data_IF_433588065967
#
_entry.id   IF_433588065967
#
_cell.length_a   1.000
_cell.length_b   1.000
_cell.length_c   1.000
_cell.angle_alpha   90.00
_cell.angle_beta   90.00
_cell.angle_gamma   90.00
#
_symmetry.space_group_name_H-M   'P 1'
#
loop_
_entity.id
_entity.type
_entity.pdbx_description
1 polymer ?
#
# COMPACT_ATOMS: atom_id res chain seq x y z
N UNK A 1 -7.95 -13.36 -23.86
CA UNK A 1 -7.12 -12.50 -23.09
C UNK A 1 -5.99 -13.05 -22.18
N UNK A 2 -6.43 -14.22 -21.30
CA UNK A 2 -5.35 -14.92 -20.23
C UNK A 2 -4.17 -15.29 -20.64
N UNK A 3 -4.90 -16.62 -21.91
CA UNK A 3 -3.81 -17.36 -22.61
C UNK A 3 -2.51 -16.69 -23.40
N UNK A 4 -2.83 -15.31 -23.66
CA UNK A 4 -2.19 -14.32 -24.71
C UNK A 4 -1.35 -13.86 -23.56
N UNK A 5 -1.71 -13.21 -22.63
CA UNK A 5 -1.18 -12.57 -21.61
C UNK A 5 0.19 -13.61 -20.71
N UNK A 6 0.09 -14.97 -20.39
CA UNK A 6 0.34 -16.00 -20.41
C UNK A 6 1.80 -16.31 -21.10
N UNK A 7 1.58 -16.46 -22.76
CA UNK A 7 2.59 -16.46 -23.70
C UNK A 7 3.33 -15.55 -23.67
N UNK A 8 3.34 -14.34 -23.59
CA UNK A 8 3.95 -13.28 -23.59
C UNK A 8 4.48 -13.10 -21.91
N UNK A 9 4.09 -13.42 -21.07
CA UNK A 9 4.90 -13.53 -19.45
C UNK A 9 5.77 -14.59 -20.11
N UNK A 10 5.77 -15.62 -20.45
CA UNK A 10 6.63 -16.66 -20.44
C UNK A 10 7.84 -16.11 -21.25
N UNK A 11 7.93 -15.08 -22.44
CA UNK A 11 9.03 -14.89 -22.92
C UNK A 11 9.69 -13.76 -22.29
N UNK A 12 9.00 -13.01 -21.58
CA UNK A 12 9.19 -11.99 -20.79
C UNK A 12 10.29 -12.70 -19.55
N UNK A 13 9.93 -13.29 -18.64
CA UNK A 13 10.35 -14.79 -18.11
C UNK A 13 12.00 -15.26 -17.97
N UNK A 14 11.59 -15.87 -19.83
CA UNK A 14 12.61 -16.36 -20.52
C UNK A 14 13.85 -15.23 -20.81
N UNK A 15 13.46 -13.78 -21.37
CA UNK A 15 14.37 -12.90 -21.62
C UNK A 15 15.21 -12.27 -19.99
N UNK A 16 14.45 -12.46 -19.15
CA UNK A 16 14.51 -12.05 -17.60
C UNK A 16 15.85 -12.93 -17.31
N UNK A 17 15.24 -14.30 -17.46
CA UNK A 17 16.16 -15.42 -16.78
C UNK A 17 17.10 -15.44 -17.87
N UNK A 18 17.79 -15.28 -18.84
CA UNK A 18 18.67 -15.06 -19.70
C UNK A 18 20.08 -13.93 -19.75
N UNK A 19 19.01 -13.05 -19.39
CA UNK A 19 19.63 -11.86 -19.45
C UNK A 19 20.20 -11.83 -18.09
N UNK A 20 19.82 -12.37 -17.44
CA UNK A 20 20.18 -12.20 -15.31
C UNK A 20 19.73 -10.43 -14.85
N UNK A 21 18.85 -9.88 -16.09
CA UNK A 21 18.52 -8.39 -15.36
C UNK A 21 18.11 -8.64 -13.71
N UNK A 22 16.87 -9.51 -14.03
CA UNK A 22 16.17 -9.85 -12.44
C UNK A 22 17.08 -9.59 -11.05
N UNK A 23 18.40 -10.05 -11.29
CA UNK A 23 19.49 -10.69 -10.38
C UNK A 23 19.98 -9.07 -10.15
N UNK A 24 21.13 -8.71 -11.27
CA UNK A 24 21.70 -7.24 -11.19
C UNK A 24 20.29 -5.87 -10.99
N UNK A 25 19.26 -6.50 -10.95
CA UNK A 25 17.91 -5.40 -9.84
C UNK A 25 18.24 -5.59 -9.33
N UNK A 26 18.02 -6.91 -8.32
CA UNK A 26 18.18 -7.27 -6.80
C UNK A 26 19.31 -6.42 -6.44
N UNK A 27 20.66 -7.16 -6.77
CA UNK A 27 21.87 -6.70 -6.08
C UNK A 27 21.89 -4.89 -6.19
N UNK A 28 21.52 -4.12 -7.29
CA UNK A 28 21.69 -2.58 -7.55
C UNK A 28 20.80 -1.94 -6.14
N UNK A 29 19.50 -2.88 -5.83
CA UNK A 29 18.51 -2.04 -5.26
C UNK A 29 19.20 -2.93 -3.64
N UNK A 30 19.69 -4.20 -3.47
CA UNK A 30 20.71 -4.09 -2.21
C UNK A 30 21.32 -3.22 -1.91
N UNK A 31 22.39 -3.11 -2.50
CA UNK A 31 23.48 -2.19 -2.74
C UNK A 31 22.76 -0.75 -2.40
N UNK A 32 22.00 -0.44 -3.32
CA UNK A 32 21.57 0.74 -2.43
C UNK A 32 20.43 0.97 -1.32
N UNK A 33 20.32 -0.48 -0.85
CA UNK A 33 19.46 -0.29 0.24
C UNK A 33 20.26 -0.66 1.57
N UNK A 34 21.42 -0.77 0.96
CA UNK A 34 22.81 -0.83 2.33
C UNK A 34 22.23 -2.33 2.98
N UNK A 35 21.35 -2.81 2.91
CA UNK A 35 20.65 -4.46 4.14
C UNK A 35 19.44 -4.16 4.87
N UNK A 36 19.11 -2.61 4.66
CA UNK A 36 17.87 -2.06 5.41
C UNK A 36 16.70 -2.51 4.57
N UNK A 37 15.93 -3.51 5.06
CA UNK A 37 14.96 -3.81 4.56
C UNK A 37 13.78 -3.13 4.10
N UNK A 38 13.07 -1.77 5.02
CA UNK A 38 12.21 -0.87 4.55
C UNK A 38 13.27 -0.49 3.94
N UNK A 39 14.05 0.14 3.84
CA UNK A 39 14.75 0.76 2.20
C UNK A 39 14.34 -0.18 0.90
N UNK A 40 14.75 -1.10 1.06
CA UNK A 40 14.59 -2.38 -0.11
C UNK A 40 13.32 -2.23 -0.41
N UNK A 41 12.47 -2.59 0.21
CA UNK A 41 11.03 -2.06 0.32
C UNK A 41 10.33 -1.08 -0.87
N UNK A 42 10.86 0.27 0.12
CA UNK A 42 10.37 1.82 -0.80
C UNK A 42 11.00 1.56 -2.03
N UNK A 43 12.12 1.18 -2.34
CA UNK A 43 13.09 1.36 -3.30
C UNK A 43 12.03 0.06 -4.58
N UNK A 44 11.84 -1.20 -3.91
CA UNK A 44 11.18 -1.77 -5.29
C UNK A 44 9.96 -1.40 -5.46
N UNK A 45 8.75 -0.70 -4.44
CA UNK A 45 7.83 -0.17 -4.69
C UNK A 45 8.61 1.05 -5.71
N UNK A 46 9.04 1.77 -5.55
CA UNK A 46 8.99 2.50 -6.83
C UNK A 46 9.67 2.00 -7.84
N UNK A 47 10.06 0.76 -8.40
CA UNK A 47 10.39 0.23 -9.00
C UNK A 47 8.97 -0.15 -10.15
N UNK A 48 8.34 -0.94 -8.97
CA UNK A 48 6.94 -1.42 -9.14
C UNK A 48 6.30 -0.95 -9.79
N UNK A 49 6.13 0.44 -9.19
CA UNK A 49 5.09 1.85 -9.93
C UNK A 49 5.42 2.50 -11.01
N UNK A 50 6.43 1.78 -11.88
CA UNK A 50 7.66 2.58 -13.16
C UNK A 50 7.25 1.76 -13.90
N UNK A 51 7.38 0.34 -12.88
CA UNK A 51 7.30 -1.15 -14.42
C UNK A 51 5.35 -0.75 -14.54
N UNK A 52 5.00 -0.96 -13.79
CA UNK A 52 3.61 -1.04 -13.93
C UNK A 52 2.50 -0.05 -14.42
N UNK A 53 3.34 1.38 -14.62
CA UNK A 53 2.10 2.27 -15.27
C UNK A 53 2.17 2.07 -16.96
N UNK A 54 0.94 2.20 -17.18
CA UNK A 54 0.35 2.31 -18.76
C UNK A 54 -0.18 0.74 -18.95
N UNK A 55 0.43 -0.46 -18.32
CA UNK A 55 -0.31 -1.79 -18.72
C UNK A 55 -1.57 -2.72 -18.21
N UNK A 56 -2.22 -2.80 -18.28
CA UNK A 56 -3.29 -3.53 -17.97
C UNK A 56 -2.89 -4.57 -16.96
N UNK A 57 -3.73 -4.14 -15.70
CA UNK A 57 -4.14 -4.78 -14.35
C UNK A 57 -3.79 -6.50 -14.55
N UNK A 58 -3.50 -7.18 -15.61
CA UNK A 58 -3.68 -8.79 -15.66
C UNK A 58 -1.99 -8.73 -16.50
N UNK A 59 -1.47 -7.61 -16.99
CA UNK A 59 -0.31 -7.81 -18.03
C UNK A 59 1.22 -7.55 -16.81
N UNK A 60 0.52 -6.39 -16.11
CA UNK A 60 1.03 -6.17 -15.23
C UNK A 60 1.51 -6.86 -14.17
N UNK A 61 0.61 -7.88 -13.64
CA UNK A 61 1.16 -8.02 -12.46
C UNK A 61 2.12 -9.84 -13.09
N UNK A 62 1.58 -10.24 -14.15
CA UNK A 62 2.56 -11.18 -15.13
C UNK A 62 4.07 -9.93 -15.24
N UNK A 63 4.16 -9.19 -15.35
CA UNK A 63 5.46 -8.53 -15.53
C UNK A 63 6.04 -8.02 -14.31
N UNK A 64 5.52 -7.90 -13.23
CA UNK A 64 6.00 -7.64 -11.40
C UNK A 64 6.10 -9.32 -11.15
N UNK A 65 5.32 -9.70 -11.47
CA UNK A 65 5.65 -11.39 -10.43
C UNK A 65 6.99 -11.99 -11.45
N UNK A 66 6.97 -12.20 -12.46
CA UNK A 66 8.18 -12.09 -13.26
C UNK A 66 9.27 -11.95 -12.81
N UNK A 67 10.00 -10.72 -12.60
CA UNK A 67 10.84 -9.19 -12.70
C UNK A 67 11.11 -9.13 -10.99
N UNK A 68 9.39 -8.79 -10.29
CA UNK A 68 9.52 -7.69 -9.29
C UNK A 68 9.61 -8.57 -7.77
N UNK A 69 8.70 -9.67 -8.22
CA UNK A 69 8.76 -10.62 -7.16
C UNK A 69 10.04 -11.51 -6.81
N UNK A 70 10.85 -12.34 -7.38
CA UNK A 70 11.90 -12.72 -7.06
C UNK A 70 13.19 -12.00 -6.43
N UNK A 71 13.24 -10.53 -6.63
CA UNK A 71 13.89 -9.69 -6.49
C UNK A 71 13.48 -9.38 -4.69
N UNK A 72 12.34 -9.16 -4.42
CA UNK A 72 11.99 -9.10 -2.67
C UNK A 72 12.50 -9.90 -1.91
N UNK A 73 12.53 -11.90 -2.01
CA UNK A 73 12.80 -13.34 -2.44
C UNK A 73 14.11 -13.52 -2.20
N UNK A 74 14.76 -12.30 -3.00
CA UNK A 74 16.33 -12.13 -2.52
C UNK A 74 16.88 -11.00 -1.44
N UNK A 75 15.63 -9.98 -1.65
CA UNK A 75 16.11 -9.12 -1.03
C UNK A 75 16.04 -8.79 0.66
N UNK A 76 15.33 -10.00 0.67
CA UNK A 76 14.73 -10.23 2.28
C UNK A 76 14.27 -11.71 2.16
N UNK A 77 15.41 -12.41 2.73
CA UNK A 77 15.19 -13.97 2.36
C UNK A 77 14.70 -14.60 4.13
N UNK A 78 13.52 -15.45 3.34
CA UNK A 78 12.19 -15.63 4.62
C UNK A 78 11.27 -15.44 4.07
N UNK A 79 11.09 -14.42 3.47
CA UNK A 79 9.88 -13.86 2.95
C UNK A 79 9.01 -14.70 2.09
N UNK A 80 7.60 -15.19 2.67
CA UNK A 80 6.77 -15.91 1.77
C UNK A 80 6.66 -15.74 1.10
N UNK A 81 6.76 -16.77 -0.49
CA UNK A 81 6.41 -16.72 -1.62
C UNK A 81 5.05 -15.85 -2.13
N UNK A 82 3.82 -16.06 -1.62
CA UNK A 82 3.02 -15.57 -1.37
C UNK A 82 2.95 -13.90 -1.18
N UNK A 83 3.38 -13.63 -0.44
CA UNK A 83 3.53 -12.48 0.10
C UNK A 83 4.56 -11.67 -0.75
N UNK A 84 5.54 -11.68 -1.43
CA UNK A 84 6.18 -11.08 -2.38
C UNK A 84 5.13 -11.02 -3.73
N UNK A 85 4.58 -12.12 -3.89
CA UNK A 85 3.65 -11.94 -5.07
C UNK A 85 2.50 -10.75 -4.71
N UNK A 86 1.48 -10.59 -3.56
CA UNK A 86 0.87 -9.71 -3.45
C UNK A 86 1.26 -8.53 -3.01
N UNK A 87 2.77 -8.22 -2.75
CA UNK A 87 3.48 -6.91 -2.56
C UNK A 87 3.38 -6.09 -4.08
N UNK A 88 3.61 -7.32 -4.92
CA UNK A 88 3.96 -6.35 -6.40
C UNK A 88 2.50 -6.70 -6.92
N UNK A 89 2.17 -7.41 -6.73
CA UNK A 89 0.04 -7.31 -7.30
C UNK A 89 -0.28 -5.72 -6.72
N UNK A 90 -0.28 -6.09 -5.82
CA UNK A 90 -0.95 -4.23 -4.86
C UNK A 90 0.17 -3.16 -5.57
N UNK A 91 0.80 -2.91 -5.47
CA UNK A 91 1.84 -2.16 -6.20
C UNK A 91 1.64 -1.83 -7.65
N UNK A 92 1.31 -2.90 -8.53
CA UNK A 92 0.84 -3.25 -9.59
C UNK A 92 -0.67 -2.19 -9.75
N UNK A 93 -1.23 -2.59 -8.71
CA UNK A 93 -2.84 -1.35 -8.57
C UNK A 93 -2.71 -0.57 -8.43
N UNK A 94 -1.92 -0.22 -7.66
CA UNK A 94 -1.69 1.05 -7.26
C UNK A 94 -0.77 2.30 -8.07
N UNK A 95 -0.04 1.40 -8.78
CA UNK A 95 0.59 2.06 -10.27
C UNK A 95 -0.56 2.73 -10.95
N UNK A 96 -1.96 2.06 -10.92
CA UNK A 96 -2.59 2.28 -12.10
C UNK A 96 -3.41 3.86 -11.66
N UNK A 97 -3.35 3.49 -10.22
CA UNK A 97 -3.93 5.37 -9.65
C UNK A 97 -3.27 6.13 -9.50
N UNK A 98 -2.01 6.20 -9.63
CA UNK A 98 -0.84 7.10 -9.48
C UNK A 98 -0.97 8.09 -11.06
N UNK A 99 -0.71 9.72 -10.25
CA UNK A 99 -0.20 10.26 -12.01
C UNK A 99 1.29 9.27 -11.85
N UNK A 100 1.48 9.89 -13.56
CA UNK A 100 0.92 10.86 -14.96
C UNK A 100 -0.13 9.45 -15.51
N UNK A 101 -0.43 7.97 -14.79
CA UNK A 101 -1.24 7.35 -15.97
C UNK A 101 -2.63 7.44 -15.45
N UNK A 102 -2.95 7.35 -14.27
CA UNK A 102 -4.53 7.52 -13.31
C UNK A 102 -5.21 7.38 -14.01
N UNK A 103 -5.57 6.52 -15.29
CA UNK A 103 -6.66 6.66 -16.35
C UNK A 103 -7.58 6.25 -15.85
N UNK A 104 -8.74 5.89 -14.92
CA UNK A 104 -10.05 6.16 -14.62
C UNK A 104 -10.15 7.25 -14.28
N UNK A 105 -9.34 7.88 -13.00
CA UNK A 105 -9.49 9.14 -12.90
C UNK A 105 -9.39 10.40 -13.80
N UNK A 106 -8.40 10.14 -15.00
CA UNK A 106 -8.55 11.49 -15.88
C UNK A 106 -9.81 10.96 -17.00
N UNK A 107 -10.83 9.70 -16.60
CA UNK A 107 -11.20 8.94 -17.51
C UNK A 107 -12.47 10.28 -16.72
N UNK A 108 -12.76 10.03 -15.14
CA UNK A 108 -13.78 10.87 -14.14
C UNK A 108 -13.40 11.90 -14.55
N UNK A 109 -12.08 13.01 -14.71
CA UNK A 109 -11.91 13.93 -14.98
C UNK A 109 -12.64 14.71 -16.25
N UNK A 110 -12.62 13.95 -17.60
CA UNK A 110 -13.24 14.64 -19.42
C UNK A 110 -14.96 14.15 -18.69
N UNK A 111 -15.71 13.36 -18.58
CA UNK A 111 -16.67 13.37 -17.42
C UNK A 111 -17.23 14.76 -17.29
N UNK A 112 -16.77 14.82 -15.94
CA UNK A 112 -16.93 15.81 -14.99
C UNK A 112 -16.49 17.51 -15.48
N UNK A 113 -15.87 17.40 -16.21
CA UNK A 113 -15.15 18.37 -16.60
C UNK A 113 -14.02 19.11 -15.77
N UNK A 114 -13.46 18.13 -15.46
CA UNK A 114 -12.21 18.95 -14.56
C UNK A 114 -11.10 18.66 -14.92
N UNK A 115 -9.84 19.16 -14.46
CA UNK A 115 -8.77 18.99 -15.09
C UNK A 115 -8.17 17.68 -14.33
N UNK A 116 -7.85 16.64 -15.60
CA UNK A 116 -7.54 15.50 -15.56
C UNK A 116 -6.05 15.46 -14.40
N UNK A 117 -5.43 16.04 -14.46
CA UNK A 117 -3.84 15.84 -13.68
C UNK A 117 -4.27 16.28 -12.21
N UNK A 118 -5.48 17.29 -12.03
CA UNK A 118 -5.71 17.45 -10.72
C UNK A 118 -6.28 16.01 -9.87
N UNK A 119 -7.58 16.30 -10.69
CA UNK A 119 -8.25 14.98 -10.06
C UNK A 119 -6.94 13.53 -10.31
N UNK A 120 -6.03 13.31 -11.05
CA UNK A 120 -6.05 12.09 -10.99
C UNK A 120 -4.54 12.06 -9.46
N UNK A 121 -4.19 13.55 -9.21
CA UNK A 121 -3.55 13.56 -7.42
C UNK A 121 -4.35 13.63 -6.65
N UNK A 122 -6.04 14.15 -6.77
CA UNK A 122 -6.70 13.95 -5.33
C UNK A 122 -6.80 12.38 -5.15
N UNK A 123 -7.41 11.54 -5.99
CA UNK A 123 -7.61 10.23 -6.25
C UNK A 123 -6.92 10.02 -5.19
N UNK A 124 -5.28 9.81 -6.33
CA UNK A 124 -3.99 9.12 -4.90
C UNK A 124 -3.73 9.58 -3.70
N UNK A 125 -4.08 10.94 -3.60
CA UNK A 125 -4.21 11.76 -2.03
C UNK A 125 -5.23 10.73 -1.35
N UNK A 126 -6.55 10.69 -2.03
CA UNK A 126 -7.17 9.74 -1.02
C UNK A 126 -7.18 8.63 -1.00
N UNK A 127 -6.65 7.53 -2.27
CA UNK A 127 -5.90 6.14 -1.63
C UNK A 127 -4.56 5.91 -1.70
N UNK A 128 -3.84 6.74 -0.47
CA UNK A 128 -2.85 6.40 -0.25
C UNK A 128 -2.46 5.67 1.19
N UNK A 129 -3.70 5.47 1.73
CA UNK A 129 -3.75 4.48 2.54
C UNK A 129 -3.26 2.79 2.09
N UNK A 130 -3.72 2.82 0.68
CA UNK A 130 -3.87 1.62 -0.01
C UNK A 130 -2.02 1.43 -0.02
N UNK A 131 -1.04 2.47 0.05
CA UNK A 131 0.35 2.26 -0.12
C UNK A 131 0.97 1.14 1.18
N UNK A 132 0.27 1.27 1.87
CA UNK A 132 1.16 0.87 2.76
C UNK A 132 0.13 -0.82 3.32
N UNK A 133 -0.93 -1.37 2.35
CA UNK A 133 -0.94 -2.51 3.08
C UNK A 133 0.05 -3.58 2.02
N UNK A 134 0.95 -3.27 0.76
CA UNK A 134 1.94 -4.22 0.46
C UNK A 134 2.92 -4.54 1.80
N UNK A 135 3.62 -3.64 2.23
CA UNK A 135 3.97 -3.55 3.12
C UNK A 135 3.87 -4.60 4.55
N UNK A 136 2.38 -4.20 4.61
CA UNK A 136 1.59 -5.41 5.80
C UNK A 136 2.02 -6.56 5.28
N UNK A 137 1.80 -7.20 4.14
CA UNK A 137 1.67 -8.59 3.34
C UNK A 137 3.35 -9.08 4.11
N UNK A 138 4.65 -8.18 3.74
CA UNK A 138 5.67 -8.67 4.07
C UNK A 138 6.48 -8.74 4.88
N UNK A 139 5.99 -7.67 6.21
CA UNK A 139 6.32 -7.93 7.70
C UNK A 139 5.76 -8.68 8.68
N UNK A 140 4.34 -8.89 8.14
CA UNK A 140 3.04 -9.99 8.79
C UNK A 140 2.51 -10.78 8.28
N UNK A 141 3.20 -11.71 7.62
CA UNK A 141 2.63 -12.97 6.82
C UNK A 141 1.78 -13.58 7.13
N UNK A 142 1.29 -13.72 8.45
CA UNK A 142 -0.03 -14.03 9.28
C UNK A 142 -1.02 -13.84 8.97
N UNK A 143 -1.30 -12.25 8.12
CA UNK A 143 -2.04 -11.36 7.59
C UNK A 143 -2.89 -12.55 6.23
N UNK A 144 -1.47 -13.32 5.67
CA UNK A 144 -1.75 -14.32 4.69
C UNK A 144 -2.45 -15.52 4.88
N UNK A 145 -2.92 -15.61 6.05
CA UNK A 145 -3.78 -17.09 6.08
C UNK A 145 -1.58 -18.22 6.84
N UNK A 146 -0.82 -17.77 6.66
CA UNK A 146 0.50 -18.55 6.82
C UNK A 146 0.75 -18.73 8.29
N UNK A 147 0.73 -19.79 8.69
CA UNK A 147 0.95 -20.34 10.20
C UNK A 147 -0.01 -19.26 11.51
N UNK A 148 -1.28 -19.32 10.89
CA UNK A 148 -1.68 -18.76 11.71
C UNK A 148 -3.37 -19.45 12.35
N UNK A 149 -3.53 -19.22 13.61
CA UNK A 149 -4.66 -19.98 14.04
C UNK A 149 -6.23 -19.24 13.93
N UNK A 150 -7.31 -19.80 14.12
CA UNK A 150 -8.87 -19.30 14.09
C UNK A 150 -9.18 -18.08 15.18
N UNK A 151 -8.18 -17.86 15.83
CA UNK A 151 -8.12 -16.72 17.35
C UNK A 151 -7.61 -15.39 16.32
N UNK A 152 -6.34 -15.87 16.22
CA UNK A 152 -5.46 -14.86 15.69
C UNK A 152 -6.02 -14.19 14.37
N UNK A 153 -6.62 -15.10 13.53
CA UNK A 153 -6.54 -14.47 11.93
C UNK A 153 -8.23 -13.51 12.21
N UNK A 154 -8.86 -13.98 13.49
CA UNK A 154 -10.59 -12.90 13.59
C UNK A 154 -9.70 -11.68 14.43
N UNK A 155 -8.54 -11.96 15.62
CA UNK A 155 -7.88 -10.82 15.82
C UNK A 155 -7.37 -9.97 14.89
N UNK A 156 -6.63 -10.61 13.93
CA UNK A 156 -5.72 -9.80 12.81
C UNK A 156 -6.68 -9.02 11.93
N UNK A 157 -8.00 -9.91 11.65
CA UNK A 157 -8.80 -9.37 10.65
C UNK A 157 -9.43 -8.17 11.50
N UNK A 158 -9.97 -8.31 12.76
CA UNK A 158 -10.08 -6.53 13.36
C UNK A 158 -9.36 -5.61 13.63
N UNK A 159 -8.11 -5.79 13.89
CA UNK A 159 -7.41 -5.41 13.97
C UNK A 159 -6.75 -3.98 12.61
N UNK A 160 -6.49 -4.90 11.84
CA UNK A 160 -6.37 -4.30 10.53
C UNK A 160 -7.40 -3.18 10.10
N UNK A 161 -8.50 -3.65 9.84
CA UNK A 161 -9.72 -3.27 9.62
C UNK A 161 -9.92 -1.68 10.67
N UNK A 162 -9.66 -1.73 11.73
CA UNK A 162 -9.58 -0.51 12.79
C UNK A 162 -8.28 0.27 12.16
N UNK A 163 -7.25 -0.33 12.29
CA UNK A 163 -5.75 0.45 11.64
C UNK A 163 -5.82 0.80 10.11
N UNK A 164 -6.52 0.06 9.73
CA UNK A 164 -6.97 0.80 7.88
C UNK A 164 -7.99 1.98 8.12
N UNK A 165 -9.04 1.95 9.15
CA UNK A 165 -9.58 2.82 8.94
C UNK A 165 -9.20 4.22 9.73
N UNK A 166 -8.16 4.45 10.68
CA UNK A 166 -7.19 5.39 11.83
C UNK A 166 -6.53 5.68 10.32
N UNK A 167 -5.57 4.84 9.84
CA UNK A 167 -4.51 5.47 8.70
C UNK A 167 -5.62 6.00 7.52
N UNK A 168 -6.63 5.78 7.66
CA UNK A 168 -7.24 6.39 6.01
C UNK A 168 -8.07 8.13 6.91
N UNK A 169 -8.39 7.58 7.86
CA UNK A 169 -8.62 8.99 8.43
C UNK A 169 -7.92 10.12 8.92
N UNK A 170 -6.29 9.51 9.44
CA UNK A 170 -5.32 10.47 9.42
C UNK A 170 -4.78 11.11 8.55
N UNK A 171 -4.56 10.07 7.08
CA UNK A 171 -4.07 10.70 5.82
C UNK A 171 -4.86 11.51 5.03
N UNK A 172 -6.30 11.23 5.00
CA UNK A 172 -7.49 11.87 4.54
C UNK A 172 -7.04 13.28 5.60
N UNK A 173 -7.26 13.16 6.39
CA UNK A 173 -7.77 14.36 7.83
C UNK A 173 -8.74 14.89 8.25
N UNK A 174 -10.10 13.65 7.92
CA UNK A 174 -11.26 14.02 8.24
C UNK A 174 -11.69 12.93 8.93
N UNK A 175 -12.21 12.78 10.07
CA UNK A 175 -13.73 11.32 10.60
C UNK A 175 -14.82 11.99 10.92
N UNK A 176 -14.83 12.72 11.88
CA UNK A 176 -16.26 13.23 12.06
C UNK A 176 -16.10 14.77 12.01
N UNK A 177 -15.08 15.16 12.05
CA UNK A 177 -14.44 16.93 11.83
C UNK A 177 -13.19 16.85 11.35
N UNK A 178 -12.80 18.05 10.99
CA UNK A 178 -11.66 18.17 10.29
C UNK A 178 -10.13 18.22 11.69
N UNK A 179 -9.33 16.88 11.35
CA UNK A 179 -8.75 16.74 12.58
C UNK A 179 -7.48 17.96 12.30
N UNK A 180 -6.65 18.51 13.13
CA UNK A 180 -5.78 19.00 13.36
C UNK A 180 -4.77 18.07 13.53
N UNK A 181 -3.23 18.76 12.77
CA UNK A 181 -2.02 17.30 12.06
C UNK A 181 -1.83 16.57 13.16
N UNK A 182 -1.79 17.14 14.88
CA UNK A 182 -0.96 15.90 15.88
C UNK A 182 -2.09 14.93 15.88
N UNK A 183 -3.38 15.29 15.49
CA UNK A 183 -4.28 13.98 15.50
C UNK A 183 -3.87 13.51 14.57
N UNK A 184 -3.87 13.88 13.24
CA UNK A 184 -3.59 13.05 12.26
C UNK A 184 -2.14 12.52 12.56
N UNK A 185 -0.76 12.39 12.49
CA UNK A 185 0.03 12.02 12.86
C UNK A 185 -0.14 10.37 13.79
N UNK A 186 -1.24 11.16 15.42
CA UNK A 186 -1.50 9.62 16.23
C UNK A 186 -2.24 8.78 15.31
N UNK A 187 -3.07 9.27 14.56
CA UNK A 187 -4.24 7.82 14.04
C UNK A 187 -3.11 7.53 13.20
N UNK A 188 -2.55 7.88 12.44
CA UNK A 188 -1.47 7.60 11.70
C UNK A 188 -0.38 6.27 12.34
N UNK A 189 0.09 6.65 13.67
CA UNK A 189 1.25 5.90 14.05
C UNK A 189 0.04 4.78 15.02
N UNK A 190 -1.04 4.96 15.60
CA UNK A 190 -2.04 3.90 15.80
C UNK A 190 -2.45 2.93 14.63
N UNK A 191 -2.77 3.67 13.44
CA UNK A 191 -2.87 2.53 12.92
C UNK A 191 -1.75 1.63 11.90
N UNK A 192 -0.81 2.20 12.51
CA UNK A 192 0.70 1.30 11.86
C UNK A 192 0.94 0.65 13.56
N UNK A 193 0.68 0.86 14.43
CA UNK A 193 0.32 0.25 15.63
C UNK A 193 -0.34 -1.45 15.51
N UNK A 194 -1.58 -0.83 15.01
CA UNK A 194 -2.51 -1.79 15.58
C UNK A 194 -2.45 -2.84 14.22
N UNK A 195 -1.62 -2.88 13.07
CA UNK A 195 -1.16 -3.26 11.81
C UNK A 195 -0.35 -4.46 12.43
N UNK A 196 0.41 -4.08 13.12
CA UNK A 196 1.47 -5.33 13.74
C UNK A 196 1.12 -5.92 14.87
N UNK A 197 0.46 -7.52 14.79
CA UNK A 197 -0.48 -8.29 15.29
C UNK A 197 0.47 -8.58 16.40
N UNK A 198 0.13 -7.85 17.87
CA UNK A 198 1.29 -7.88 19.27
C UNK A 198 0.06 -7.29 20.53
N UNK A 199 -0.14 -8.16 21.17
CA UNK A 199 -1.04 -7.92 22.21
C UNK A 199 -0.82 -6.68 22.71
N UNK A 200 0.20 -6.45 22.74
CA UNK A 200 1.01 -4.68 23.87
C UNK A 200 0.41 -3.59 22.25
N UNK A 201 0.88 -3.67 21.42
CA UNK A 201 0.73 -2.71 20.34
C UNK A 201 -0.91 -2.54 20.10
N UNK A 202 -1.38 -3.89 19.17
CA UNK A 202 -2.64 -3.53 19.58
C UNK A 202 -3.57 -3.52 20.93
N UNK A 203 -2.66 -3.38 21.89
CA UNK A 203 -3.72 -2.33 23.13
C UNK A 203 -3.29 -0.80 22.74
N UNK A 204 -2.38 -0.55 22.92
CA UNK A 204 -1.87 0.67 22.63
C UNK A 204 -2.85 1.36 21.31
N UNK A 205 -2.86 0.86 20.28
CA UNK A 205 -3.65 1.55 19.06
C UNK A 205 -4.69 1.79 19.76
N UNK A 206 -5.86 0.40 19.96
CA UNK A 206 -7.17 0.77 20.43
C UNK A 206 -7.40 1.62 21.86
N UNK A 207 -6.38 2.01 22.25
CA UNK A 207 -6.52 3.44 23.69
C UNK A 207 -6.18 4.58 22.71
N UNK A 208 -4.97 5.06 21.78
CA UNK A 208 -5.30 6.02 20.97
C UNK A 208 -6.22 6.10 20.39
N UNK A 209 -6.93 5.16 19.00
CA UNK A 209 -8.01 5.44 18.58
C UNK A 209 -9.06 5.85 19.25
N UNK A 210 -9.27 4.87 20.26
CA UNK A 210 -10.52 5.08 21.24
C UNK A 210 -10.65 6.75 21.57
N UNK A 211 -9.22 7.37 22.09
CA UNK A 211 -9.05 8.60 22.97
C UNK A 211 -9.31 9.45 21.44
N UNK A 212 -9.07 9.52 20.20
CA UNK A 212 -9.26 10.17 19.32
C UNK A 212 -10.54 10.67 18.92
N UNK A 213 -11.21 9.22 18.68
CA UNK A 213 -13.02 8.88 18.29
C UNK A 213 -13.00 9.69 19.45
N UNK A 214 -13.32 9.40 20.94
CA UNK A 214 -13.81 10.47 21.89
C UNK A 214 -13.92 11.86 21.57
N UNK A 215 -12.73 12.68 21.50
CA UNK A 215 -12.49 14.02 21.03
C UNK A 215 -13.18 13.65 19.96
N UNK A 216 -13.13 13.25 18.71
CA UNK A 216 -14.13 13.73 17.37
C UNK A 216 -15.40 13.74 17.54
N UNK A 217 -16.21 12.60 18.79
CA UNK A 217 -17.55 12.68 18.70
C UNK A 217 -18.24 13.03 20.00
N UNK A 218 -17.88 12.84 20.82
CA UNK A 218 -18.36 13.39 22.49
C UNK A 218 -17.60 14.98 22.77
N UNK A 219 -16.56 15.62 22.37
CA UNK A 219 -16.15 16.84 22.42
C UNK A 219 -16.51 18.04 21.39
N UNK A 220 -18.07 18.57 21.78
CA UNK A 220 -18.83 19.24 21.04
C UNK A 220 -18.20 20.58 20.69
N UNK A 221 -16.82 21.00 19.85
CA UNK A 221 -16.44 22.21 19.69
C UNK A 221 -17.64 22.84 19.26
N UNK A 222 -17.35 23.81 20.41
CA UNK A 222 -18.30 25.33 20.01
C UNK A 222 -17.25 26.50 19.37
N UNK A 223 -17.97 26.63 17.96
CA UNK A 223 -17.53 27.64 17.19
C UNK A 223 -16.00 27.60 16.28
N UNK A 224 -16.34 27.66 14.85
CA UNK A 224 -15.49 28.45 14.16
C UNK A 224 -14.15 27.43 14.22
N UNK A 225 -13.91 26.62 12.93
CA UNK A 225 -12.75 26.17 11.81
C UNK A 225 -13.83 26.45 10.61
N UNK A 226 -14.14 27.02 9.45
CA UNK A 226 -14.46 27.15 7.54
C UNK A 226 -12.68 26.99 7.19
N UNK A 227 -12.17 25.25 6.88
CA UNK A 227 -11.15 25.52 5.94
C UNK A 227 -11.79 24.50 4.86
N UNK A 228 -12.52 25.23 3.78
CA UNK A 228 -12.70 24.36 2.66
C UNK A 228 -12.32 25.48 1.70
N UNK A 229 -11.21 26.24 1.72
CA UNK A 229 -10.35 26.81 0.48
C UNK A 229 -8.99 26.56 0.53
N UNK A 230 -8.58 25.61 -0.25
CA UNK A 230 -7.32 25.59 -0.93
C UNK A 230 -6.99 24.39 -1.46
#
# INVERSE_FOLDING_TARGET
GVAAACAIAGIIVGIVALTGIGLRLADALLTISGGIDILALILTMIACIILGMGVPTTANYVIMSTITAPIILQLIPGTPVLAAHMFVFYFGIVADITPPVALAAYAGAAISGGNPLRTGVIATRLAIAAFIIPYMFVLNPSMLLINTTVAELVQIVITSMLGMFAISSGLGGFMHKVMPWWQRVLAVAAGIALIDPGIVTDIIGLIVIGFICVIQYIIKDDKSTPVLER
#
